data_IF_211197986119
#
_entry.id   IF_211197986119
#
_cell.length_a   1.000
_cell.length_b   1.000
_cell.length_c   1.000
_cell.angle_alpha   90.00
_cell.angle_beta   90.00
_cell.angle_gamma   90.00
#
_symmetry.space_group_name_H-M   'P 1'
#
loop_
_entity.id
_entity.type
_entity.pdbx_description
1 polymer ?
#
# COMPACT_ATOMS: atom_id res chain seq x y z
N UNK A 1 7.03 -5.61 -0.46
CA UNK A 1 5.90 -5.06 0.26
C UNK A 1 5.07 -5.74 -1.81
N UNK A 2 5.49 -4.67 -2.32
CA UNK A 2 4.94 -4.23 -3.97
C UNK A 2 4.23 -5.78 -4.24
N UNK A 3 5.00 -6.56 -4.12
CA UNK A 3 4.45 -7.98 -4.76
C UNK A 3 2.98 -7.99 -4.12
N UNK A 4 2.82 -7.96 -2.45
CA UNK A 4 1.75 -7.95 -2.22
C UNK A 4 0.43 -7.32 -3.13
N UNK A 5 0.69 -5.94 -3.27
CA UNK A 5 0.37 -4.86 -3.33
C UNK A 5 -0.12 -4.98 -5.19
N UNK A 6 0.60 -5.34 -5.73
CA UNK A 6 0.46 -5.93 -7.45
C UNK A 6 -0.16 -7.66 -7.14
N UNK A 7 0.01 -8.02 -6.58
CA UNK A 7 -1.02 -9.39 -6.30
C UNK A 7 -2.60 -9.02 -6.36
N UNK A 8 -3.15 -8.27 -5.37
CA UNK A 8 -4.58 -7.56 -4.82
C UNK A 8 -4.94 -6.59 -6.11
N UNK A 9 -4.11 -6.07 -7.13
CA UNK A 9 -4.55 -5.26 -8.32
C UNK A 9 -4.59 -6.06 -9.20
N UNK A 10 -4.01 -7.09 -9.60
CA UNK A 10 -3.90 -7.84 -10.88
C UNK A 10 -4.93 -9.16 -10.51
N UNK A 11 -5.14 -9.92 -9.64
CA UNK A 11 -6.14 -11.10 -9.25
C UNK A 11 -7.05 -10.65 -8.20
N UNK A 12 -6.51 -10.59 -6.85
CA UNK A 12 -7.09 -10.71 -5.75
C UNK A 12 -8.93 -9.72 -5.88
N UNK A 13 -8.68 -8.42 -5.88
CA UNK A 13 -9.62 -7.88 -6.28
C UNK A 13 -10.22 -8.13 -7.45
N UNK A 14 -10.00 -8.06 -8.98
CA UNK A 14 -10.69 -8.76 -9.81
C UNK A 14 -11.96 -10.06 -9.55
N UNK A 15 -10.76 -11.12 -8.87
CA UNK A 15 -11.18 -12.69 -7.91
C UNK A 15 -12.71 -12.21 -7.26
N UNK A 16 -12.24 -11.59 -6.31
CA UNK A 16 -13.48 -11.05 -5.41
C UNK A 16 -14.42 -10.42 -6.06
N UNK A 17 -14.41 -9.33 -6.97
CA UNK A 17 -15.41 -8.71 -7.82
C UNK A 17 -16.34 -10.01 -8.49
N UNK A 18 -15.62 -10.67 -9.26
CA UNK A 18 -16.26 -11.70 -9.92
C UNK A 18 -17.16 -12.68 -9.09
N UNK A 19 -16.75 -13.03 -7.79
CA UNK A 19 -17.81 -13.59 -6.37
C UNK A 19 -19.17 -12.86 -6.13
N UNK A 20 -19.23 -11.86 -7.25
CA UNK A 20 -20.25 -10.43 -6.75
C UNK A 20 -20.25 -10.20 -5.46
N UNK A 21 -20.78 -8.47 -5.99
CA UNK A 21 -20.80 -7.57 -4.48
C UNK A 21 -20.67 -8.24 -3.42
N UNK A 22 -21.83 -9.00 -2.80
CA UNK A 22 -21.96 -9.06 -1.48
C UNK A 22 -20.60 -10.49 -0.38
N UNK A 23 -20.08 -10.99 -2.04
CA UNK A 23 -19.35 -12.15 -1.82
C UNK A 23 -18.04 -11.58 -1.57
N UNK A 24 -17.66 -10.77 -2.43
CA UNK A 24 -16.87 -9.84 -2.54
C UNK A 24 -16.37 -9.12 -1.26
N UNK A 25 -17.48 -8.25 -1.26
CA UNK A 25 -17.56 -7.32 0.20
C UNK A 25 -17.37 -8.13 1.26
N UNK A 26 -17.80 -9.24 1.73
CA UNK A 26 -18.13 -9.84 3.01
C UNK A 26 -16.26 -10.30 3.10
N UNK A 27 -15.83 -10.89 1.91
CA UNK A 27 -14.34 -11.60 1.88
C UNK A 27 -13.62 -10.36 2.50
N UNK A 28 -14.07 -9.48 1.57
CA UNK A 28 -12.89 -7.88 1.72
C UNK A 28 -12.70 -7.46 3.17
N UNK A 29 -14.29 -7.70 4.07
CA UNK A 29 -14.36 -6.93 5.35
C UNK A 29 -13.65 -8.02 5.83
N UNK A 30 -13.50 -9.28 6.12
CA UNK A 30 -13.06 -10.35 6.65
C UNK A 30 -11.40 -9.74 6.34
N UNK A 31 -11.03 -9.92 5.27
CA UNK A 31 -9.62 -9.58 4.84
C UNK A 31 -9.41 -8.66 5.65
N UNK A 32 -9.84 -7.40 5.50
CA UNK A 32 -9.10 -6.08 6.57
C UNK A 32 -9.35 -6.58 8.12
N UNK A 33 -10.65 -7.54 9.13
CA UNK A 33 -9.70 -7.13 10.05
C UNK A 33 -8.57 -8.42 10.31
N UNK A 34 -8.51 -9.00 9.46
CA UNK A 34 -7.03 -10.07 9.90
C UNK A 34 -6.22 -9.60 9.47
N UNK A 35 -6.21 -8.50 8.64
CA UNK A 35 -4.85 -7.69 8.31
C UNK A 35 -4.31 -7.19 9.50
N UNK A 36 -5.14 -6.38 10.43
CA UNK A 36 -5.21 -5.47 11.70
C UNK A 36 -4.43 -6.65 12.60
N UNK A 37 -4.57 -7.94 12.50
CA UNK A 37 -3.95 -8.61 13.93
C UNK A 37 -2.91 -9.57 13.17
N UNK A 38 -2.62 -9.43 11.91
CA UNK A 38 -1.45 -10.50 11.37
C UNK A 38 0.08 -9.40 11.41
N UNK A 39 0.88 -10.67 10.78
CA UNK A 39 2.51 -9.79 11.21
C UNK A 39 2.14 -9.13 9.43
N UNK A 40 1.58 -8.83 8.50
CA UNK A 40 1.62 -7.80 7.63
C UNK A 40 1.55 -5.97 8.98
N UNK A 41 1.05 -5.65 9.74
CA UNK A 41 0.99 -4.57 9.95
C UNK A 41 2.44 -3.98 10.53
N UNK A 42 3.31 -5.27 11.46
CA UNK A 42 4.69 -4.82 11.98
C UNK A 42 5.70 -4.59 10.65
N UNK A 43 5.26 -5.59 9.84
CA UNK A 43 6.25 -5.28 8.86
C UNK A 43 6.31 -4.46 7.87
N UNK A 44 4.15 -3.78 7.41
CA UNK A 44 4.59 -2.86 7.04
C UNK A 44 5.20 -1.21 8.08
N UNK A 45 4.74 -1.26 9.58
CA UNK A 45 5.53 -0.36 10.03
C UNK A 45 6.74 -0.34 10.32
N UNK A 46 7.59 -1.67 10.42
CA UNK A 46 8.98 -1.59 10.17
C UNK A 46 9.23 -1.14 9.08
N UNK A 47 8.61 -1.65 7.94
CA UNK A 47 9.58 -1.05 6.68
C UNK A 47 9.11 0.51 6.58
N UNK A 48 8.35 1.13 6.91
CA UNK A 48 7.85 2.89 6.82
C UNK A 48 8.88 3.30 7.75
N UNK A 49 8.83 2.64 8.80
CA UNK A 49 10.34 3.63 9.61
C UNK A 49 11.68 3.61 9.32
N UNK A 50 11.63 1.76 8.73
CA UNK A 50 13.29 1.88 8.32
C UNK A 50 13.30 3.06 6.67
N UNK A 51 12.42 2.75 6.06
CA UNK A 51 12.55 3.88 4.98
C UNK A 51 12.89 5.15 5.31
N UNK A 52 12.27 6.02 6.21
CA UNK A 52 12.09 6.61 6.68
C UNK A 52 13.64 7.40 7.11
N UNK A 53 14.08 6.39 8.22
CA UNK A 53 15.75 6.84 8.63
C UNK A 53 16.66 6.96 7.70
N UNK A 54 16.49 5.75 6.52
CA UNK A 54 17.02 6.16 5.64
C UNK A 54 17.25 6.94 4.68
N UNK A 55 15.73 7.79 4.93
CA UNK A 55 15.81 8.92 4.06
C UNK A 55 16.53 10.00 5.22
N UNK A 56 16.37 10.19 6.33
CA UNK A 56 16.87 11.04 7.25
C UNK A 56 18.60 11.07 7.41
N UNK A 57 19.12 9.38 7.03
CA UNK A 57 20.57 9.38 6.86
C UNK A 57 21.25 9.96 5.39
N UNK A 58 20.32 9.70 4.20
CA UNK A 58 20.79 10.33 2.89
C UNK A 58 20.51 11.72 3.64
N UNK A 59 19.80 12.57 4.46
CA UNK A 59 19.69 13.75 4.30
C UNK A 59 20.88 14.62 5.46
N UNK A 60 21.61 13.75 6.33
CA UNK A 60 22.39 14.05 6.95
C UNK A 60 23.55 14.14 5.84
N UNK A 61 24.02 13.76 5.20
CA UNK A 61 25.01 13.44 4.31
C UNK A 61 24.70 13.42 2.76
N UNK A 62 24.59 14.71 2.37
CA UNK A 62 24.42 14.75 1.04
C UNK A 62 25.23 15.27 0.14
N UNK A 63 26.72 15.16 0.48
CA UNK A 63 27.81 15.12 -0.29
C UNK A 63 28.45 13.56 -0.83
N UNK A 64 27.93 12.71 -0.47
CA UNK A 64 28.19 11.29 -0.21
C UNK A 64 27.65 10.30 -1.59
N UNK A 65 28.35 9.96 -2.51
CA UNK A 65 27.51 9.64 -3.84
C UNK A 65 26.61 8.34 -2.89
N UNK A 66 25.46 8.69 -3.94
CA UNK A 66 23.96 8.20 -3.95
C UNK A 66 22.94 8.73 -2.70
N UNK A 67 23.49 9.97 -2.26
CA UNK A 67 22.74 10.15 -0.95
C UNK A 67 20.97 10.89 -1.70
N UNK A 68 20.96 11.35 -2.45
CA UNK A 68 19.65 11.92 -3.23
C UNK A 68 18.90 10.74 -3.72
N UNK A 69 19.35 9.67 -4.10
CA UNK A 69 18.76 8.21 -4.17
C UNK A 69 18.72 7.36 -2.90
N UNK A 70 19.02 7.35 -1.67
CA UNK A 70 18.97 7.08 -0.56
C UNK A 70 17.66 8.11 -0.04
N UNK A 71 17.76 8.85 -0.31
CA UNK A 71 16.72 10.35 0.21
C UNK A 71 15.29 9.91 -0.91
N UNK A 72 15.52 10.15 -2.11
CA UNK A 72 14.30 9.81 -3.11
C UNK A 72 13.55 8.50 -2.91
N UNK A 73 14.79 7.42 -2.83
CA UNK A 73 13.93 5.70 -2.29
C UNK A 73 13.54 5.44 -0.97
N UNK A 74 13.87 6.17 0.14
CA UNK A 74 13.05 6.40 1.49
C UNK A 74 11.89 7.21 1.27
N UNK A 75 11.96 8.04 0.76
CA UNK A 75 10.33 9.28 1.01
C UNK A 75 9.23 8.59 -0.04
N UNK A 76 10.27 7.96 -1.11
CA UNK A 76 9.03 6.95 -1.94
C UNK A 76 8.27 6.28 -1.25
N UNK A 77 8.81 5.37 -0.46
CA UNK A 77 8.05 3.91 0.59
C UNK A 77 7.40 4.87 1.52
N UNK A 78 7.95 5.93 2.11
CA UNK A 78 7.42 6.32 3.35
C UNK A 78 5.92 6.84 3.08
N UNK A 79 5.93 7.69 1.91
CA UNK A 79 4.99 8.24 1.58
C UNK A 79 3.77 7.45 1.07
N UNK A 80 4.47 6.91 -0.10
CA UNK A 80 3.73 5.98 -0.76
C UNK A 80 3.21 4.03 -0.05
N UNK A 81 3.54 4.42 1.15
CA UNK A 81 3.30 3.45 2.49
C UNK A 81 2.54 3.85 3.24
N UNK A 82 2.70 5.08 3.74
CA UNK A 82 2.46 5.88 5.26
C UNK A 82 0.90 6.27 4.39
N UNK A 83 1.45 7.49 3.89
CA UNK A 83 0.11 8.65 3.32
C UNK A 83 -1.02 7.66 2.89
N UNK A 84 -0.87 6.89 1.49
CA UNK A 84 -1.72 5.93 0.53
C UNK A 84 -2.37 5.21 1.83
N UNK A 85 -2.17 4.49 2.93
CA UNK A 85 -2.84 3.70 4.02
C UNK A 85 -3.67 5.15 4.72
N UNK A 86 -3.12 5.97 5.37
CA UNK A 86 -3.61 6.95 6.49
C UNK A 86 -5.04 7.82 5.53
N UNK A 87 -4.94 8.18 4.31
CA UNK A 87 -5.38 9.21 3.54
C UNK A 87 -6.63 8.42 2.56
N UNK A 88 -5.78 6.94 1.84
CA UNK A 88 -6.83 6.45 1.36
C UNK A 88 -7.42 5.00 1.86
N UNK A 89 -6.40 4.35 2.34
CA UNK A 89 -6.98 2.70 2.28
C UNK A 89 -7.95 2.87 3.93
N UNK A 90 -7.47 3.38 4.65
CA UNK A 90 -8.45 3.37 5.79
C UNK A 90 -9.55 3.93 6.01
N UNK A 91 -9.76 5.47 5.42
CA UNK A 91 -11.07 5.84 5.29
C UNK A 91 -12.25 4.81 4.32
N UNK A 92 -11.38 4.14 2.94
CA UNK A 92 -12.43 3.30 2.23
C UNK A 92 -12.78 1.92 3.32
N UNK A 93 -11.40 1.29 3.94
CA UNK A 93 -12.13 0.13 4.45
C UNK A 93 -13.05 0.36 5.68
N UNK A 94 -13.20 1.55 6.26
CA UNK A 94 -14.19 1.69 7.36
C UNK A 94 -15.32 1.98 6.78
N UNK A 95 -15.46 2.56 5.62
CA UNK A 95 -16.87 2.56 4.78
C UNK A 95 -16.89 1.89 4.50
N UNK A 96 -16.32 0.65 4.33
CA UNK A 96 -17.01 -0.39 3.25
C UNK A 96 -17.39 -1.47 4.61
N UNK A 97 -16.84 -1.90 5.85
CA UNK A 97 -17.07 -1.85 7.14
C UNK A 97 -18.68 -1.37 7.87
N UNK A 98 -18.58 -0.24 7.49
CA UNK A 98 -20.57 0.01 8.19
C UNK A 98 -21.40 -0.09 7.26
N UNK A 99 -21.07 -0.72 5.67
CA UNK A 99 -22.24 -1.55 4.96
C UNK A 99 -22.77 -2.94 5.38
N UNK A 100 -23.82 -3.14 4.73
CA UNK A 100 -24.63 -4.70 4.80
C UNK A 100 -23.88 -5.02 3.37
N UNK A 101 -23.52 -6.50 3.66
CA UNK A 101 -23.09 -7.44 2.04
C UNK A 101 -24.97 -7.82 1.63
N UNK A 102 -25.22 -7.53 0.15
CA UNK A 102 -26.00 -8.00 0.06
C UNK A 102 -27.65 -7.22 0.00
N UNK A 103 -26.98 -5.88 0.57
CA UNK A 103 -27.91 -4.47 0.63
C UNK A 103 -27.89 -3.56 -0.70
N UNK A 104 -28.66 -2.86 -1.37
CA UNK A 104 -28.82 -1.87 -2.26
C UNK A 104 -27.06 -0.82 -1.96
N UNK A 105 -26.97 -0.74 -0.97
CA UNK A 105 -26.20 0.71 -0.55
C UNK A 105 -24.74 0.08 -0.48
N UNK A 106 -25.17 -1.47 -0.36
CA UNK A 106 -23.55 -2.07 0.00
C UNK A 106 -22.76 -2.32 -1.69
N UNK A 107 -23.81 -2.66 -2.64
CA UNK A 107 -23.54 -2.54 -3.77
C UNK A 107 -23.00 -1.13 -4.61
N UNK A 108 -23.79 -0.28 -4.24
CA UNK A 108 -23.35 0.87 -4.54
C UNK A 108 -21.86 1.30 -4.22
N UNK A 109 -21.55 0.81 -2.66
CA UNK A 109 -20.26 0.86 -1.87
C UNK A 109 -19.46 0.65 -2.75
N UNK A 110 -19.54 -1.34 -2.54
CA UNK A 110 -18.97 -1.86 -3.51
C UNK A 110 -18.23 -1.89 -4.70
N UNK A 111 -18.43 -1.50 -5.70
CA UNK A 111 -18.26 -0.81 -6.89
C UNK A 111 -17.21 0.42 -6.66
N UNK A 112 -17.99 1.83 -5.88
CA UNK A 112 -16.88 2.69 -5.78
C UNK A 112 -15.33 2.48 -4.83
N UNK A 113 -16.04 0.70 -3.80
CA UNK A 113 -14.45 0.34 -3.52
C UNK A 113 -13.97 0.04 -4.07
N UNK A 114 -13.66 -0.88 -4.49
CA UNK A 114 -13.15 -1.37 -5.77
C UNK A 114 -12.12 -0.35 -6.71
N UNK A 115 -13.00 0.31 -7.33
CA UNK A 115 -12.17 1.34 -8.25
C UNK A 115 -11.33 2.52 -7.53
N UNK A 116 -11.58 2.85 -6.31
CA UNK A 116 -10.99 3.45 -5.39
C UNK A 116 -9.53 2.95 -5.02
N UNK A 117 -10.29 1.56 -4.75
CA UNK A 117 -9.20 0.43 -3.83
C UNK A 117 -7.81 0.39 -4.72
N UNK A 118 -8.03 -0.20 -5.78
CA UNK A 118 -7.43 -0.39 -6.59
C UNK A 118 -6.49 0.60 -7.42
N UNK A 119 -6.83 2.05 -7.65
CA UNK A 119 -6.08 3.03 -7.36
C UNK A 119 -5.42 3.19 -6.77
N UNK A 120 -5.30 3.26 -5.58
CA UNK A 120 -4.58 3.57 -4.18
C UNK A 120 -3.79 2.51 -3.92
N UNK A 121 -3.64 1.41 -4.15
CA UNK A 121 -3.34 0.17 -4.60
C UNK A 121 -2.10 0.18 -5.93
N UNK A 122 -2.33 0.75 -6.82
CA UNK A 122 -1.23 1.10 -8.04
C UNK A 122 -0.38 1.62 -7.29
N UNK A 123 -0.81 2.87 -6.66
CA UNK A 123 -0.20 4.31 -6.05
C UNK A 123 1.38 3.22 -5.43
N UNK A 124 0.50 2.81 -4.28
CA UNK A 124 1.28 1.75 -3.49
C UNK A 124 2.57 0.87 -4.00
N UNK A 125 2.26 0.11 -4.93
CA UNK A 125 2.84 -1.03 -6.02
C UNK A 125 4.08 -0.08 -6.76
N UNK A 126 3.18 0.92 -7.24
CA UNK A 126 4.72 1.38 -8.32
C UNK A 126 5.61 2.39 -7.05
N UNK A 127 5.21 3.48 -6.00
CA UNK A 127 6.13 3.49 -4.83
C UNK A 127 6.82 2.72 -4.38
N UNK A 128 6.40 1.16 -4.05
CA UNK A 128 7.62 0.47 -3.60
C UNK A 128 8.63 0.23 -4.96
N UNK A 129 8.22 -0.58 -6.26
CA UNK A 129 9.02 -0.02 -7.07
C UNK A 129 10.04 0.90 -7.80
N UNK A 130 9.83 2.24 -7.69
CA UNK A 130 10.41 3.08 -7.38
C UNK A 130 11.40 3.65 -6.39
N UNK A 131 10.70 3.26 -5.33
CA UNK A 131 11.87 2.91 -3.91
C UNK A 131 12.77 1.88 -4.26
N UNK A 132 12.35 0.73 -4.60
CA UNK A 132 13.35 -0.12 -4.70
C UNK A 132 14.33 0.38 -5.78
N UNK A 133 14.51 0.94 -6.59
CA UNK A 133 15.18 1.47 -7.95
C UNK A 133 16.18 2.39 -7.31
N UNK A 134 15.57 2.95 -6.89
CA UNK A 134 15.91 4.44 -5.97
C UNK A 134 16.98 3.55 -5.19
N UNK A 135 17.11 2.93 -4.46
CA UNK A 135 17.57 2.70 -2.84
C UNK A 135 19.08 1.35 -3.62
N UNK A 136 18.31 0.51 -4.45
CA UNK A 136 19.73 -0.05 -5.02
C UNK A 136 20.68 0.58 -5.56
N UNK A 137 20.06 1.31 -7.12
CA UNK A 137 20.99 2.81 -7.42
C UNK A 137 21.47 3.50 -6.52
N UNK A 138 21.22 3.54 -5.36
CA UNK A 138 22.15 3.73 -4.46
C UNK A 138 23.19 3.20 -3.56
N UNK A 139 23.17 2.04 -3.60
CA UNK A 139 23.99 0.72 -3.32
C UNK A 139 25.10 0.66 -4.28
N UNK A 140 24.78 0.57 -5.60
CA UNK A 140 25.58 0.38 -6.77
C UNK A 140 26.63 1.66 -6.72
N UNK A 141 26.30 3.30 -6.23
CA UNK A 141 26.67 4.14 -5.68
C UNK A 141 27.87 4.40 -4.81
N UNK A 142 27.50 3.38 -3.67
CA UNK A 142 28.12 3.79 -2.63
C UNK A 142 29.44 2.41 -2.67
N UNK A 143 29.41 1.55 -3.20
CA UNK A 143 30.58 0.62 -3.71
C UNK A 143 31.41 0.89 -4.67
#
# INVERSE_FOLDING_TARGET
MGGVYFAFSTFMMPSLDALGSARGMEAMQSINKVIVRSLFLPVFFGGTLTSAAVAVVGLYDMGRPGAVMLVAGGALYFFGMFVVTVVGKVPLNNALETEKPGSQAGDVMWSRYLAAWVRWNHVRTLSCLASTICLVSAIDRLG
#
